data_IF_143485824206
#
_entry.id   IF_143485824206
#
_cell.length_a   1.000
_cell.length_b   1.000
_cell.length_c   1.000
_cell.angle_alpha   90.00
_cell.angle_beta   90.00
_cell.angle_gamma   90.00
#
_symmetry.space_group_name_H-M   'P 1'
#
loop_
_entity.id
_entity.type
_entity.pdbx_description
1 polymer ?
#
# COMPACT_ATOMS: atom_id res chain seq x y z
N UNK A 1 -37.69 9.56 2.80
CA UNK A 1 -37.57 8.41 3.14
C UNK A 1 -36.04 7.98 2.89
N UNK A 2 -34.79 8.11 3.87
CA UNK A 2 -33.68 7.57 3.50
C UNK A 2 -33.24 6.43 2.98
N UNK A 3 -32.82 6.37 2.50
CA UNK A 3 -32.05 4.89 2.33
C UNK A 3 -30.84 4.81 2.64
N UNK A 4 -31.21 3.41 3.65
CA UNK A 4 -30.38 3.27 4.34
C UNK A 4 -28.83 2.33 3.06
N UNK A 5 -27.59 2.88 2.86
CA UNK A 5 -27.12 1.93 2.46
C UNK A 5 -25.98 1.14 3.54
N UNK A 6 -26.98 0.04 3.73
CA UNK A 6 -26.28 -0.79 4.34
C UNK A 6 -24.64 -1.38 3.07
N UNK A 7 -23.50 -0.64 3.96
CA UNK A 7 -22.39 -0.28 3.36
C UNK A 7 -21.80 -2.88 3.59
N UNK A 8 -21.38 -2.92 2.64
CA UNK A 8 -20.99 -4.32 2.42
C UNK A 8 -20.02 -4.49 3.07
N UNK A 9 -19.91 -5.48 4.35
CA UNK A 9 -18.80 -5.86 4.80
C UNK A 9 -18.11 -6.81 4.74
N UNK A 10 -17.18 -7.54 4.38
CA UNK A 10 -16.58 -8.30 4.49
C UNK A 10 -15.38 -9.29 5.62
N UNK A 11 -15.47 -10.19 6.22
CA UNK A 11 -15.24 -10.62 7.42
C UNK A 11 -13.58 -11.01 6.79
N UNK A 12 -12.81 -10.63 7.85
CA UNK A 12 -11.33 -11.13 8.27
C UNK A 12 -10.97 -12.24 9.40
N UNK A 13 -10.54 -13.49 9.14
CA UNK A 13 -10.06 -14.51 10.17
C UNK A 13 -8.66 -14.33 10.45
N UNK A 14 -7.60 -14.15 11.48
CA UNK A 14 -6.26 -14.06 11.15
C UNK A 14 -6.24 -15.12 12.48
N UNK A 15 -5.12 -15.96 12.29
CA UNK A 15 -4.58 -17.08 13.30
C UNK A 15 -3.68 -16.71 14.04
N UNK A 16 -3.68 -16.72 15.22
CA UNK A 16 -2.75 -16.26 16.41
C UNK A 16 -2.76 -17.17 17.61
N UNK A 17 -1.65 -17.26 18.26
CA UNK A 17 -1.19 -17.65 19.22
C UNK A 17 -2.23 -17.04 20.86
N UNK A 18 -2.62 -18.17 22.09
CA UNK A 18 -3.05 -17.53 22.84
C UNK A 18 -2.88 -16.44 23.16
N UNK A 19 -1.29 -16.24 23.22
CA UNK A 19 -0.70 -15.38 24.40
C UNK A 19 -0.90 -13.85 23.25
N UNK A 20 -1.02 -14.31 22.03
CA UNK A 20 -0.79 -13.28 21.33
C UNK A 20 -2.08 -12.32 21.02
N UNK A 21 -2.91 -13.44 21.13
CA UNK A 21 -4.57 -12.28 21.66
C UNK A 21 -4.70 -11.92 22.52
N UNK A 22 -4.07 -12.64 24.02
CA UNK A 22 -4.50 -11.39 25.23
C UNK A 22 -3.64 -10.55 25.00
N UNK A 23 -2.37 -10.44 24.38
CA UNK A 23 -1.50 -8.93 24.49
C UNK A 23 -2.21 -8.38 23.87
N UNK A 24 -2.83 -8.73 22.34
CA UNK A 24 -3.42 -7.55 21.30
C UNK A 24 -4.83 -7.10 22.19
N UNK A 25 -5.52 -7.76 22.67
CA UNK A 25 -6.82 -7.88 23.76
C UNK A 25 -6.62 -6.55 24.88
N UNK A 26 -5.43 -6.47 25.51
CA UNK A 26 -4.94 -5.81 26.47
C UNK A 26 -4.88 -4.22 26.14
N UNK A 27 -4.00 -4.35 25.06
CA UNK A 27 -3.73 -3.04 24.00
C UNK A 27 -4.90 -2.41 23.60
N UNK A 28 -5.85 -3.13 23.36
CA UNK A 28 -6.92 -2.90 22.33
C UNK A 28 -7.38 -2.28 23.72
N UNK A 29 -8.14 -2.89 24.55
CA UNK A 29 -8.54 -2.02 25.90
C UNK A 29 -7.85 -1.15 26.51
N UNK A 30 -6.62 -0.94 26.64
CA UNK A 30 -5.98 0.94 27.30
C UNK A 30 -5.96 1.66 26.24
N UNK A 31 -6.28 0.99 24.67
CA UNK A 31 -6.57 1.97 23.60
C UNK A 31 -8.08 2.64 23.73
N UNK A 32 -8.88 2.04 24.43
CA UNK A 32 -10.61 2.06 24.18
C UNK A 32 -11.21 1.58 22.96
N UNK A 33 -10.24 0.67 22.03
CA UNK A 33 -10.70 0.23 20.64
C UNK A 33 -10.74 -1.64 21.37
N UNK A 34 -11.85 -2.02 20.32
CA UNK A 34 -12.24 -2.92 20.17
C UNK A 34 -11.03 -3.94 19.52
N UNK A 35 -10.87 -4.91 19.62
CA UNK A 35 -9.66 -5.48 18.44
C UNK A 35 -9.47 -5.36 17.28
N UNK A 36 -10.56 -5.72 16.54
CA UNK A 36 -11.12 -5.14 14.97
C UNK A 36 -10.89 -3.76 15.06
N UNK A 37 -10.78 -2.39 15.74
CA UNK A 37 -10.57 -1.34 15.36
C UNK A 37 -8.92 -1.47 15.41
N UNK A 38 -8.42 -1.93 17.06
CA UNK A 38 -6.97 -1.58 16.78
C UNK A 38 -6.44 -2.25 15.63
N UNK A 39 -6.34 -3.47 15.58
CA UNK A 39 -6.43 -4.21 14.22
C UNK A 39 -5.91 -3.38 12.49
N UNK A 40 -7.26 -2.91 12.74
CA UNK A 40 -7.23 -1.78 11.52
C UNK A 40 -6.79 -0.55 11.45
N UNK A 41 -6.35 0.04 12.63
CA UNK A 41 -5.74 1.26 12.62
C UNK A 41 -4.23 0.63 12.36
N UNK A 42 -3.29 0.24 12.14
CA UNK A 42 -2.38 -0.20 11.57
C UNK A 42 -2.39 -0.94 9.92
N UNK A 43 -3.80 -1.71 9.68
CA UNK A 43 -3.72 -1.58 8.14
C UNK A 43 -4.38 -0.44 7.34
N UNK A 44 -5.35 0.27 7.86
CA UNK A 44 -5.52 1.48 6.90
C UNK A 44 -4.80 2.11 6.61
N UNK A 45 -3.22 3.02 7.31
CA UNK A 45 -2.71 3.90 6.80
C UNK A 45 -1.76 3.37 5.68
N UNK A 46 -1.92 1.82 5.58
CA UNK A 46 -1.10 0.86 4.76
C UNK A 46 -1.64 0.39 3.23
N UNK A 47 -3.01 0.45 3.39
CA UNK A 47 -3.91 0.31 2.20
C UNK A 47 -3.62 1.94 1.13
N UNK A 48 -3.54 1.38 0.07
CA UNK A 48 -2.89 2.54 -0.80
C UNK A 48 -4.20 3.63 -1.21
N UNK A 49 -4.62 4.19 -0.77
CA UNK A 49 -5.64 5.06 -0.63
C UNK A 49 -5.64 6.18 -2.05
N UNK A 50 -4.55 6.45 -2.59
CA UNK A 50 -4.22 7.29 -3.66
C UNK A 50 -4.13 6.40 -5.18
N UNK A 51 -4.99 6.75 -5.84
CA UNK A 51 -4.57 6.35 -7.48
C UNK A 51 -3.61 6.87 -7.39
N UNK A 52 -2.22 6.64 -8.09
CA UNK A 52 -1.37 7.13 -8.97
C UNK A 52 -1.77 8.48 -9.46
N UNK A 53 -0.54 9.85 -9.25
CA UNK A 53 -1.14 10.93 -9.86
C UNK A 53 -0.77 11.01 -11.60
N UNK A 54 -1.48 12.18 -11.72
CA UNK A 54 -1.85 12.32 -13.24
C UNK A 54 -0.16 11.97 -14.50
N UNK A 55 0.96 12.46 -13.36
CA UNK A 55 2.34 12.15 -13.89
C UNK A 55 2.58 10.63 -14.08
N UNK A 56 2.27 9.93 -12.97
CA UNK A 56 2.59 8.73 -12.43
C UNK A 56 1.75 7.78 -13.25
N UNK A 57 0.15 8.10 -13.94
CA UNK A 57 -0.61 7.58 -14.88
C UNK A 57 -0.28 7.78 -16.05
N UNK A 58 0.45 8.89 -16.65
CA UNK A 58 0.71 8.87 -17.56
C UNK A 58 2.07 8.41 -18.27
N UNK A 59 3.26 8.12 -17.30
CA UNK A 59 4.37 7.29 -17.65
C UNK A 59 3.53 5.88 -17.84
N UNK A 60 2.99 5.57 -16.76
CA UNK A 60 2.30 4.13 -17.06
C UNK A 60 1.98 3.70 -18.40
N UNK A 61 0.77 4.97 -19.03
CA UNK A 61 0.36 4.66 -20.52
C UNK A 61 1.50 4.72 -21.60
N UNK A 62 2.30 5.57 -21.06
CA UNK A 62 3.75 5.65 -22.08
C UNK A 62 4.23 4.53 -22.32
N UNK A 63 4.81 3.86 -21.13
CA UNK A 63 5.15 2.19 -20.95
C UNK A 63 4.16 1.51 -22.01
N UNK A 64 2.92 1.29 -21.96
CA UNK A 64 2.06 0.52 -22.52
C UNK A 64 2.00 0.38 -24.00
N UNK A 65 2.25 2.14 -24.54
CA UNK A 65 1.70 2.81 -26.17
C UNK A 65 3.81 2.75 -26.03
N UNK A 66 4.66 2.25 -25.77
CA UNK A 66 5.88 2.48 -26.56
C UNK A 66 6.22 3.76 -26.47
N UNK A 67 5.92 4.79 -25.91
CA UNK A 67 5.97 6.11 -25.97
C UNK A 67 7.17 6.93 -24.90
N UNK A 68 7.66 7.40 -25.44
CA UNK A 68 8.88 8.38 -24.31
C UNK A 68 9.84 7.15 -23.63
N UNK A 69 9.99 6.06 -24.26
CA UNK A 69 10.98 5.51 -23.61
C UNK A 69 12.61 5.09 -24.28
N UNK A 70 13.73 5.31 -23.28
CA UNK A 70 14.71 5.22 -23.76
C UNK A 70 15.27 3.89 -23.55
N UNK A 71 15.88 3.04 -24.39
CA UNK A 71 16.19 1.86 -24.99
C UNK A 71 17.67 2.00 -24.65
N UNK A 72 18.59 1.38 -23.34
CA UNK A 72 19.87 0.99 -23.19
C UNK A 72 20.66 -0.11 -23.75
N UNK A 73 21.45 -0.55 -23.97
CA UNK A 73 21.85 -1.80 -24.39
C UNK A 73 22.30 -2.64 -23.47
N UNK A 74 22.88 -1.86 -22.55
CA UNK A 74 23.20 -2.42 -21.11
C UNK A 74 23.44 -1.71 -19.72
N UNK A 75 23.66 -1.96 -18.62
CA UNK A 75 22.87 -0.86 -17.48
C UNK A 75 24.51 -0.14 -17.22
N UNK A 76 25.32 -0.08 -17.86
CA UNK A 76 26.47 1.41 -17.78
C UNK A 76 26.00 2.04 -18.46
N UNK A 77 25.60 1.89 -19.44
CA UNK A 77 25.04 2.88 -20.50
C UNK A 77 23.83 3.82 -19.63
N UNK A 78 23.09 2.88 -19.00
CA UNK A 78 22.04 3.34 -17.96
C UNK A 78 22.29 4.23 -16.98
N UNK A 79 23.11 3.68 -16.72
CA UNK A 79 23.35 4.19 -15.03
C UNK A 79 24.70 6.37 -15.76
N UNK A 80 25.04 5.92 -16.81
CA UNK A 80 25.59 6.99 -17.47
C UNK A 80 25.22 8.23 -17.67
N UNK A 81 24.09 7.65 -18.48
CA UNK A 81 23.06 8.51 -18.99
C UNK A 81 21.97 9.52 -17.67
N UNK A 82 21.72 8.84 -16.38
CA UNK A 82 21.31 9.14 -15.41
C UNK A 82 21.93 10.08 -14.54
N UNK A 83 23.35 10.13 -14.98
CA UNK A 83 24.39 10.77 -14.32
C UNK A 83 24.55 10.59 -13.08
N UNK A 84 24.72 9.27 -12.94
CA UNK A 84 25.11 8.31 -11.63
C UNK A 84 26.27 7.39 -11.51
N UNK A 85 27.14 7.44 -10.58
CA UNK A 85 28.08 6.38 -10.70
C UNK A 85 28.06 5.56 -9.91
N UNK A 86 27.97 4.33 -10.71
CA UNK A 86 27.20 3.04 -10.44
C UNK A 86 28.03 2.50 -8.92
N UNK A 87 29.20 2.52 -8.94
CA UNK A 87 30.26 2.67 -7.33
C UNK A 87 30.28 3.55 -6.80
N UNK A 88 29.73 4.81 -6.25
CA UNK A 88 29.78 5.85 -5.35
C UNK A 88 28.85 5.10 -4.53
#
# INVERSE_FOLDING_TARGET
MGTQSHAHRIKISVDVSEEERIYIKMIAAKKKMTISEFIMSFVRPNIPHSEPNAETKKAMRDIEENKNLTRYKNVDDFWTDMGLDPNA
#
